data_IF_712424286369
#
_entry.id   IF_712424286369
#
_cell.length_a   1.000
_cell.length_b   1.000
_cell.length_c   1.000
_cell.angle_alpha   90.00
_cell.angle_beta   90.00
_cell.angle_gamma   90.00
#
_symmetry.space_group_name_H-M   'P 1'
#
loop_
_entity.id
_entity.type
_entity.pdbx_description
1 polymer ?
#
# COMPACT_ATOMS: atom_id res chain seq x y z
N UNK A 1 -0.93 9.21 4.24
CA UNK A 1 -1.24 9.34 5.23
C UNK A 1 -3.02 8.82 5.35
N UNK A 2 -3.05 8.11 4.45
CA UNK A 2 -4.60 7.23 4.65
C UNK A 2 -4.61 6.47 4.98
N UNK A 3 -5.31 5.70 5.72
CA UNK A 3 -5.18 4.58 6.57
C UNK A 3 -5.84 3.08 5.62
N UNK A 4 -6.29 3.50 4.55
CA UNK A 4 -7.02 2.40 3.11
C UNK A 4 -5.79 2.79 1.62
N UNK A 5 -4.57 3.05 2.63
CA UNK A 5 -3.27 2.76 1.34
C UNK A 5 -1.97 2.90 1.64
N UNK A 6 -1.06 2.30 1.11
CA UNK A 6 0.08 1.69 1.36
C UNK A 6 1.69 2.04 0.56
N UNK A 7 2.33 2.57 1.79
CA UNK A 7 4.11 2.70 1.23
C UNK A 7 4.44 1.32 1.45
N UNK A 8 5.33 0.89 0.07
CA UNK A 8 6.02 -0.48 0.50
C UNK A 8 7.01 -0.26 -0.79
N UNK A 9 8.14 -1.48 -0.71
CA UNK A 9 9.54 -1.43 -1.43
C UNK A 9 9.35 -2.73 -2.07
N UNK A 10 9.02 -2.93 -3.59
CA UNK A 10 9.70 -4.08 -4.16
C UNK A 10 10.06 -4.19 -5.55
N UNK A 11 9.71 -4.91 -6.52
CA UNK A 11 10.22 -5.10 -7.85
C UNK A 11 8.97 -4.38 -8.72
N UNK A 12 9.46 -3.74 -9.93
CA UNK A 12 8.48 -3.17 -10.72
C UNK A 12 8.53 -3.91 -11.69
N UNK A 13 7.50 -4.76 -12.06
CA UNK A 13 7.20 -6.13 -12.56
C UNK A 13 5.61 -6.48 -12.88
N UNK A 14 5.17 -6.39 -14.14
CA UNK A 14 3.88 -6.47 -14.35
C UNK A 14 2.94 -7.60 -13.36
N UNK A 15 3.70 -8.53 -13.81
CA UNK A 15 3.42 -10.00 -13.80
C UNK A 15 3.49 -9.91 -12.00
N UNK A 16 4.51 -9.29 -11.30
CA UNK A 16 4.22 -9.32 -9.45
C UNK A 16 3.17 -8.47 -8.86
N UNK A 17 2.78 -7.75 -9.62
CA UNK A 17 1.61 -6.55 -9.28
C UNK A 17 0.40 -7.51 -10.09
N UNK A 18 0.39 -8.07 -10.72
CA UNK A 18 -1.02 -8.67 -10.84
C UNK A 18 -1.05 -9.98 -9.78
N UNK A 19 -0.09 -10.61 -8.99
CA UNK A 19 0.20 -11.52 -8.21
C UNK A 19 -0.26 -10.83 -6.94
N UNK A 20 0.21 -9.55 -6.87
CA UNK A 20 -0.19 -9.15 -5.59
C UNK A 20 -1.67 -8.61 -5.86
N UNK A 21 -2.30 -8.65 -6.60
CA UNK A 21 -3.60 -7.96 -6.93
C UNK A 21 -4.67 -9.38 -6.42
N UNK A 22 -3.95 -10.87 -7.07
CA UNK A 22 -4.96 -11.81 -6.57
C UNK A 22 -4.38 -12.64 -5.29
N UNK A 23 -3.28 -11.88 -5.04
CA UNK A 23 -2.86 -12.81 -3.60
C UNK A 23 -3.46 -11.79 -2.24
N UNK A 24 -3.44 -10.52 -2.38
CA UNK A 24 -4.46 -9.46 -1.65
C UNK A 24 -5.74 -9.80 -1.31
N UNK A 25 -6.55 -9.85 -2.42
CA UNK A 25 -8.34 -10.40 -2.99
C UNK A 25 -8.15 -11.50 -2.55
N UNK A 26 -7.58 -12.55 -2.26
CA UNK A 26 -7.28 -13.69 -1.80
C UNK A 26 -7.20 -14.01 0.14
N UNK A 27 -6.84 -12.67 0.27
CA UNK A 27 -6.42 -12.92 1.97
C UNK A 27 -7.47 -11.68 2.67
N UNK A 28 -7.74 -10.92 1.45
CA UNK A 28 -8.51 -9.90 1.97
C UNK A 28 -9.87 -9.35 0.55
N UNK A 29 -10.80 -9.98 0.63
CA UNK A 29 -11.62 -10.02 -0.99
C UNK A 29 -12.39 -8.79 -0.42
N UNK A 30 -12.67 -8.26 -1.70
CA UNK A 30 -13.27 -6.81 -1.36
C UNK A 30 -15.18 -7.45 -1.56
N UNK A 31 -15.65 -7.98 -2.51
CA UNK A 31 -16.62 -8.98 -2.50
C UNK A 31 -16.45 -10.30 -1.30
N UNK A 32 -17.93 -10.60 -0.61
CA UNK A 32 -19.24 -9.58 -0.79
C UNK A 32 -18.97 -8.52 0.17
N UNK A 33 -19.34 -7.12 -0.04
CA UNK A 33 -18.92 -6.18 0.85
C UNK A 33 -19.66 -5.99 2.67
N UNK A 34 -20.86 -6.80 3.00
CA UNK A 34 -21.52 -7.11 3.78
C UNK A 34 -21.07 -8.00 4.72
N UNK A 35 -19.81 -8.72 4.44
CA UNK A 35 -19.07 -9.62 5.43
C UNK A 35 -18.14 -8.65 6.12
N UNK A 36 -18.18 -7.54 6.20
CA UNK A 36 -17.11 -6.49 7.48
C UNK A 36 -18.46 -5.71 7.79
N UNK A 37 -18.19 -5.76 9.29
CA UNK A 37 -18.82 -4.89 9.99
C UNK A 37 -18.39 -3.57 9.89
N UNK A 38 -17.09 -3.48 9.50
CA UNK A 38 -17.16 -1.98 8.59
C UNK A 38 -17.91 -0.78 8.16
N UNK A 39 -18.22 -1.88 7.29
CA UNK A 39 -19.20 -1.23 6.07
C UNK A 39 -20.76 -1.48 6.26
N UNK A 40 -20.74 -1.95 7.52
CA UNK A 40 -22.57 -1.49 8.06
C UNK A 40 -22.72 0.23 8.68
N UNK A 41 -22.16 0.79 8.06
CA UNK A 41 -22.09 2.26 8.34
C UNK A 41 -21.99 2.96 6.80
N UNK A 42 -22.24 2.23 5.91
CA UNK A 42 -22.67 2.41 4.87
C UNK A 42 -21.62 2.66 3.74
N UNK A 43 -20.37 2.58 4.50
CA UNK A 43 -18.91 2.56 3.33
C UNK A 43 -18.59 1.38 2.80
N UNK A 44 -18.07 0.90 1.73
CA UNK A 44 -17.70 -0.72 1.50
C UNK A 44 -16.02 -0.93 1.00
N UNK A 45 -15.44 -0.05 1.92
CA UNK A 45 -13.71 -0.42 2.19
C UNK A 45 -13.25 -1.17 3.14
N UNK A 46 -13.68 -1.97 3.89
CA UNK A 46 -13.52 -2.80 4.50
C UNK A 46 -12.17 -3.16 4.41
N UNK A 47 -12.09 -3.92 3.05
CA UNK A 47 -11.34 -4.64 2.21
C UNK A 47 -9.68 -4.02 2.47
N UNK A 48 -9.99 -2.55 2.11
CA UNK A 48 -8.50 -1.66 1.69
C UNK A 48 -8.16 -1.00 2.99
N UNK A 49 -8.86 -1.27 4.24
CA UNK A 49 -7.70 -1.31 5.80
C UNK A 49 -6.80 -2.47 5.74
N UNK A 50 -7.74 -3.47 5.22
CA UNK A 50 -7.09 -5.20 5.75
C UNK A 50 -5.78 -4.75 4.51
N UNK A 51 -5.93 -5.10 3.64
CA UNK A 51 -5.01 -4.97 2.31
C UNK A 51 -3.53 -3.71 2.83
N UNK A 52 -3.67 -2.96 3.25
CA UNK A 52 -3.38 -1.74 3.51
C UNK A 52 -2.36 -2.18 4.76
N UNK A 53 -2.70 -3.22 5.86
CA UNK A 53 -2.70 -3.54 6.79
C UNK A 53 -1.31 -4.88 6.43
N UNK A 54 -1.55 -5.50 5.64
CA UNK A 54 -0.69 -6.57 4.96
C UNK A 54 -0.07 -5.74 4.07
N UNK A 55 0.01 -5.10 3.62
CA UNK A 55 1.42 -4.41 2.92
C UNK A 55 2.04 -3.62 3.33
N UNK A 56 1.86 -2.84 4.61
CA UNK A 56 2.41 -2.00 5.63
C UNK A 56 2.21 -0.45 5.13
N UNK A 57 2.53 0.24 6.11
CA UNK A 57 2.02 2.04 5.87
C UNK A 57 2.95 2.57 5.10
N UNK A 58 4.14 2.98 5.29
CA UNK A 58 5.33 3.31 5.13
C UNK A 58 7.01 2.43 5.05
N UNK A 59 7.90 3.30 4.58
CA UNK A 59 9.32 2.70 4.33
C UNK A 59 9.87 3.63 4.82
N UNK A 60 11.13 2.75 5.70
CA UNK A 60 12.27 3.56 5.59
C UNK A 60 13.42 3.05 4.91
N UNK A 61 14.07 4.37 4.48
CA UNK A 61 15.09 4.25 3.44
C UNK A 61 16.29 5.03 3.59
N UNK A 62 17.62 4.11 3.35
CA UNK A 62 19.17 5.16 3.98
C UNK A 62 19.28 6.02 2.60
N UNK A 63 19.92 7.18 3.24
CA UNK A 63 20.81 7.99 2.65
C UNK A 63 22.23 8.01 2.79
N UNK A 64 22.61 7.61 1.37
CA UNK A 64 23.71 7.49 1.95
C UNK A 64 24.87 8.10 0.49
N UNK A 65 25.71 8.94 0.96
CA UNK A 65 26.13 10.15 0.09
C UNK A 65 25.28 11.19 -1.18
N UNK A 66 23.90 11.23 -0.73
CA UNK A 66 22.88 11.92 -0.93
C UNK A 66 22.13 11.25 -1.59
N UNK A 67 22.18 10.04 -2.04
CA UNK A 67 21.39 9.10 -2.54
C UNK A 67 20.83 8.41 -2.03
N UNK A 68 19.32 7.73 -2.35
CA UNK A 68 18.60 6.94 -1.89
C UNK A 68 19.35 5.16 -2.17
N UNK A 69 19.88 4.93 -0.80
CA UNK A 69 20.67 3.37 -0.71
C UNK A 69 19.76 2.26 -0.86
N UNK A 70 19.76 1.79 -2.22
CA UNK A 70 18.50 0.64 -2.71
C UNK A 70 19.92 -0.05 -3.70
N UNK A 71 19.05 -1.38 -2.88
CA UNK A 71 19.23 -2.84 -3.41
C UNK A 71 19.00 -2.35 -5.34
N UNK A 72 19.38 -2.90 -6.59
CA UNK A 72 19.44 -3.20 -7.95
C UNK A 72 17.63 -3.42 -8.05
N UNK A 73 16.80 -3.53 -7.63
CA UNK A 73 15.58 -4.09 -7.68
C UNK A 73 14.50 -3.47 -6.74
N UNK A 74 15.47 -2.66 -5.50
CA UNK A 74 14.17 -2.13 -4.89
C UNK A 74 13.37 -0.55 -5.72
N UNK A 75 12.21 -0.97 -5.94
CA UNK A 75 11.32 0.54 -6.06
C UNK A 75 10.05 0.95 -5.05
N UNK A 76 10.17 2.24 -4.82
CA UNK A 76 8.87 2.49 -3.60
C UNK A 76 7.74 2.72 -4.87
N UNK A 77 6.72 1.54 -4.18
CA UNK A 77 5.38 2.22 -4.44
C UNK A 77 4.66 2.48 -3.60
N UNK A 78 2.78 3.39 -4.16
CA UNK A 78 1.96 3.69 -3.47
C UNK A 78 1.09 2.74 -3.98
N UNK A 79 0.57 2.02 -2.97
CA UNK A 79 -0.41 1.17 -2.95
C UNK A 79 -1.46 1.28 -2.26
N UNK A 80 -2.94 1.86 -3.48
CA UNK A 80 -3.75 2.30 -3.52
C UNK A 80 -4.93 1.16 -3.78
N UNK A 81 -5.71 1.39 -2.54
CA UNK A 81 -6.85 0.46 -2.29
C UNK A 81 -8.53 0.65 -2.42
N UNK A 82 -8.62 2.45 -1.99
CA UNK A 82 -9.49 2.91 -1.78
C UNK A 82 -9.23 3.86 -2.61
N UNK A 83 -9.46 4.36 -3.89
CA UNK A 83 -9.10 5.16 -5.02
C UNK A 83 -10.09 6.40 -5.47
N UNK A 84 -9.85 6.64 -6.53
CA UNK A 84 -11.26 7.82 -6.88
C UNK A 84 -11.04 9.26 -6.05
N UNK A 85 -10.31 9.75 -5.21
CA UNK A 85 -10.33 10.71 -4.38
C UNK A 85 -8.86 10.91 -3.81
N UNK A 86 -8.79 12.45 -3.92
CA UNK A 86 -7.73 13.10 -3.71
C UNK A 86 -7.11 12.45 -2.14
N UNK A 87 -5.76 11.60 -2.27
CA UNK A 87 -5.14 11.02 -0.82
C UNK A 87 -3.84 11.13 -1.65
N UNK A 88 -2.54 11.39 -0.15
CA UNK A 88 -2.07 12.13 0.37
C UNK A 88 -0.77 10.64 0.13
N UNK A 89 0.51 11.45 -0.32
CA UNK A 89 1.68 10.37 1.03
C UNK A 89 2.65 11.20 1.30
N UNK A 90 3.30 11.20 2.32
CA UNK A 90 4.44 12.29 3.26
C UNK A 90 5.44 11.36 3.31
N UNK A 91 6.75 12.12 2.69
CA UNK A 91 8.28 12.21 2.80
C UNK A 91 8.73 13.12 3.92
N UNK A 92 9.93 12.41 4.88
CA UNK A 92 9.90 13.02 5.91
C UNK A 92 11.66 12.27 5.83
N UNK A 93 12.71 13.15 5.86
CA UNK A 93 13.99 13.26 5.87
C UNK A 93 14.56 13.65 7.18
N UNK A 94 15.44 13.03 7.76
CA UNK A 94 16.29 13.39 8.86
C UNK A 94 17.88 13.48 8.44
N UNK A 95 18.91 13.67 8.48
CA UNK A 95 20.44 13.77 8.62
C UNK A 95 21.08 15.13 8.31
N UNK A 96 22.47 15.04 7.96
CA UNK A 96 23.43 15.68 7.68
C UNK A 96 23.83 15.84 6.37
#
# INVERSE_FOLDING_TARGET
>A
MHITASVFINDNESGLHNDYEKWLEGLAPHEPIDQYDHNKTGEDNADAHLKRQVMGRDVVVAITNGELDFGPWEQIFYGEFDGRRQKRVLVKIIGE
#
